data_IF_640393428483
#
_entry.id   IF_640393428483
#
_cell.length_a   1.000
_cell.length_b   1.000
_cell.length_c   1.000
_cell.angle_alpha   90.00
_cell.angle_beta   90.00
_cell.angle_gamma   90.00
#
_symmetry.space_group_name_H-M   'P 1'
#
loop_
_entity.id
_entity.type
_entity.pdbx_description
1 polymer ?
#
# COMPACT_ATOMS: atom_id res chain seq x y z
N UNK A 1 32.28 -13.64 15.07
CA UNK A 1 31.78 -12.50 14.02
C UNK A 1 30.52 -12.21 14.37
N UNK A 2 29.59 -11.72 14.90
CA UNK A 2 28.35 -11.63 15.09
C UNK A 2 27.79 -10.06 15.62
N UNK A 3 28.77 -8.94 15.63
CA UNK A 3 28.86 -7.94 15.86
C UNK A 3 28.51 -6.71 14.77
N UNK A 4 29.16 -7.61 13.26
CA UNK A 4 28.81 -6.38 12.18
C UNK A 4 27.46 -6.92 11.32
N UNK A 5 26.65 -7.76 11.86
CA UNK A 5 25.58 -7.85 11.12
C UNK A 5 24.32 -7.51 11.32
N UNK A 6 24.73 -6.72 12.82
CA UNK A 6 23.36 -5.83 13.46
C UNK A 6 23.75 -4.35 13.20
N UNK A 7 25.16 -4.05 13.17
CA UNK A 7 25.03 -2.45 12.43
C UNK A 7 24.74 -2.31 10.97
N UNK A 8 24.75 -3.51 10.34
CA UNK A 8 24.92 -3.50 8.98
C UNK A 8 23.58 -3.30 8.80
N UNK A 9 22.95 -4.31 9.23
CA UNK A 9 20.87 -4.12 9.65
C UNK A 9 20.57 -2.81 9.99
N UNK A 10 21.14 -2.28 10.77
CA UNK A 10 21.05 -1.00 12.15
C UNK A 10 20.92 0.25 10.42
N UNK A 11 22.18 0.34 9.84
CA UNK A 11 22.45 1.34 8.59
C UNK A 11 21.51 0.65 7.53
N UNK A 12 21.43 -0.02 6.90
CA UNK A 12 20.57 -0.23 5.94
C UNK A 12 19.46 -0.22 6.01
N UNK A 13 18.63 -0.04 7.54
CA UNK A 13 17.47 -0.05 7.52
C UNK A 13 17.28 1.53 7.83
N UNK A 14 18.40 2.89 8.36
CA UNK A 14 18.44 3.94 8.40
C UNK A 14 18.43 4.66 7.05
N UNK A 15 18.71 3.76 6.12
CA UNK A 15 18.95 4.50 4.73
C UNK A 15 18.32 3.94 3.63
N UNK A 16 17.75 2.48 3.96
CA UNK A 16 16.15 1.90 3.34
C UNK A 16 14.79 2.37 4.07
N UNK A 17 14.53 3.81 3.92
CA UNK A 17 13.00 3.84 3.83
C UNK A 17 12.61 3.92 2.85
N UNK A 18 12.92 2.50 2.05
CA UNK A 18 12.79 2.12 0.54
C UNK A 18 11.75 2.40 -0.05
N UNK A 19 11.51 2.89 -1.15
CA UNK A 19 9.96 3.23 -2.07
C UNK A 19 8.70 2.13 -1.91
N UNK A 20 8.27 2.08 -0.62
CA UNK A 20 6.97 1.26 -0.62
C UNK A 20 5.95 1.97 -1.11
N UNK A 21 5.61 1.91 -2.30
CA UNK A 21 4.54 2.93 -2.61
C UNK A 21 3.36 3.81 -1.46
N UNK A 22 4.12 5.05 -1.56
CA UNK A 22 3.20 6.17 -1.04
C UNK A 22 1.88 5.85 -1.47
N UNK A 23 1.04 4.92 -0.42
CA UNK A 23 -0.79 5.58 -0.38
C UNK A 23 -1.55 6.63 -0.28
N UNK A 24 -0.66 8.06 0.29
CA UNK A 24 -0.59 8.64 0.97
C UNK A 24 0.03 8.78 2.19
N UNK A 25 -0.03 9.90 3.06
CA UNK A 25 0.77 9.81 4.51
C UNK A 25 1.32 8.97 5.17
N UNK A 26 2.39 8.52 4.76
CA UNK A 26 3.21 7.15 5.03
C UNK A 26 2.60 5.38 4.94
N UNK A 27 1.31 5.62 3.73
CA UNK A 27 0.62 4.30 4.22
C UNK A 27 1.27 3.55 3.14
N UNK A 28 1.74 2.49 3.42
CA UNK A 28 2.43 1.51 2.83
C UNK A 28 1.55 0.66 1.92
N UNK A 29 1.39 0.33 0.85
CA UNK A 29 0.96 -0.67 -0.27
C UNK A 29 1.01 -0.38 -1.87
N UNK A 30 0.29 -1.10 -2.55
CA UNK A 30 0.27 -1.03 -4.08
C UNK A 30 -0.94 0.23 -4.57
N UNK A 31 -0.45 1.21 -5.39
CA UNK A 31 -1.39 2.00 -5.67
C UNK A 31 -1.70 1.66 -6.96
N UNK A 32 -3.12 1.95 -7.36
CA UNK A 32 -3.64 1.65 -8.86
C UNK A 32 -4.59 2.30 -8.33
N UNK A 33 -4.37 3.67 -9.53
CA UNK A 33 -5.60 4.93 -9.66
C UNK A 33 -5.99 5.33 -8.32
N UNK A 34 -7.07 5.49 -7.68
CA UNK A 34 -7.63 5.52 -6.46
C UNK A 34 -7.50 4.60 -5.47
N UNK A 35 -7.31 3.65 -5.96
CA UNK A 35 -6.66 2.41 -4.34
C UNK A 35 -5.54 2.00 -4.17
N UNK A 36 -5.53 1.70 -3.08
CA UNK A 36 -4.39 1.27 -2.78
C UNK A 36 -4.61 -0.06 -2.17
N UNK A 37 -3.99 -0.96 -2.31
CA UNK A 37 -4.11 -2.45 -2.12
C UNK A 37 -3.26 -2.98 -1.10
N UNK A 38 -3.04 -3.80 -0.65
CA UNK A 38 -2.19 -4.41 0.15
C UNK A 38 -1.19 -5.21 -0.15
N UNK A 39 -0.03 -4.64 0.02
CA UNK A 39 1.54 -5.48 -0.43
C UNK A 39 1.69 -6.92 -0.97
N UNK A 40 0.78 -7.92 0.19
CA UNK A 40 1.16 -9.19 -0.10
C UNK A 40 0.09 -9.51 -1.45
N UNK A 41 -0.80 -8.22 -1.86
CA UNK A 41 -1.35 -8.52 -3.05
C UNK A 41 -0.34 -8.70 -4.57
N UNK A 42 0.88 -8.67 -4.43
CA UNK A 42 1.86 -8.47 -5.13
C UNK A 42 1.37 -7.37 -6.39
N UNK A 43 0.57 -7.54 -6.88
CA UNK A 43 -0.28 -6.55 -7.92
C UNK A 43 -1.37 -5.99 -7.18
N UNK A 44 -1.71 -4.57 -7.98
CA UNK A 44 -3.23 -4.17 -7.01
C UNK A 44 -3.96 -3.95 -8.32
N UNK A 45 -5.36 -4.33 -8.36
CA UNK A 45 -6.45 -4.99 -9.66
C UNK A 45 -6.25 -5.49 -10.39
N UNK A 46 -7.16 -5.57 -11.37
CA UNK A 46 -7.00 -6.59 -12.66
C UNK A 46 -7.70 -8.00 -12.73
N UNK A 47 -8.14 -8.73 -13.15
CA UNK A 47 -8.52 -10.33 -13.67
C UNK A 47 -8.04 -11.15 -12.51
N UNK A 48 -8.54 -11.66 -12.03
CA UNK A 48 -8.47 -12.32 -10.67
C UNK A 48 -7.65 -11.88 -9.29
N UNK A 49 -7.99 -10.85 -8.96
CA UNK A 49 -7.56 -9.71 -7.84
C UNK A 49 -8.09 -10.95 -6.64
N UNK A 50 -9.22 -11.47 -6.64
CA UNK A 50 -10.14 -12.04 -5.42
C UNK A 50 -9.29 -12.91 -4.97
N UNK A 51 -8.40 -13.77 -5.92
CA UNK A 51 -7.46 -15.26 -5.79
C UNK A 51 -6.47 -14.75 -5.30
N UNK A 52 -5.78 -13.74 -4.68
CA UNK A 52 -4.35 -13.03 -4.56
C UNK A 52 -5.01 -13.13 -2.93
N UNK A 53 -3.50 -13.69 -2.33
CA UNK A 53 -3.25 -13.05 -0.41
C UNK A 53 -3.94 -11.85 -0.45
N UNK A 54 -4.77 -11.78 0.59
CA UNK A 54 -5.60 -11.18 1.50
C UNK A 54 -6.80 -10.51 0.54
N UNK A 55 -7.23 -11.29 -0.85
CA UNK A 55 -8.33 -11.43 -1.02
C UNK A 55 -9.18 -10.39 -1.94
N UNK A 56 -10.25 -10.39 -2.31
CA UNK A 56 -11.11 -9.29 -3.12
C UNK A 56 -11.14 -7.98 -2.17
N UNK A 57 -11.29 -7.85 -1.10
CA UNK A 57 -11.27 -6.59 -0.01
C UNK A 57 -9.44 -6.13 0.27
N UNK A 58 -8.52 -6.66 0.36
CA UNK A 58 -7.44 -6.42 0.03
C UNK A 58 -6.56 -6.04 -1.13
N UNK A 59 -6.91 -6.67 -2.54
CA UNK A 59 -6.62 -6.39 -3.78
C UNK A 59 -7.00 -6.41 -5.00
N UNK A 60 -8.88 -5.83 -4.18
CA UNK A 60 -9.71 -5.63 -5.72
C UNK A 60 -9.63 -4.56 -5.65
N UNK A 61 -9.39 -3.20 -6.66
CA UNK A 61 -9.90 -1.99 -6.35
C UNK A 61 -11.57 -1.74 -6.64
N UNK A 62 -12.18 -2.15 -7.23
CA UNK A 62 -13.55 -2.26 -7.35
C UNK A 62 -14.00 -2.47 -5.96
N UNK A 63 -13.57 -3.04 -4.78
CA UNK A 63 -13.55 -3.57 -3.61
C UNK A 63 -13.17 -2.56 -2.19
N UNK A 64 -12.37 -2.46 -2.63
CA UNK A 64 -11.52 -1.05 -2.13
C UNK A 64 -12.88 0.08 -1.85
N UNK A 65 -12.59 0.76 -3.55
CA UNK A 65 -13.41 1.52 -3.33
C UNK A 65 -14.87 1.88 -2.84
N UNK A 66 -15.60 0.55 -2.91
CA UNK A 66 -16.71 0.54 -2.73
C UNK A 66 -16.66 0.38 -0.60
N UNK A 67 -15.70 -0.37 -0.33
CA UNK A 67 -15.16 -0.04 1.13
C UNK A 67 -15.19 1.58 1.76
N UNK A 68 -14.78 2.62 0.75
CA UNK A 68 -14.75 3.74 0.83
C UNK A 68 -13.87 4.47 1.73
N UNK A 69 -12.24 3.41 3.10
CA UNK A 69 -11.99 3.74 3.89
C UNK A 69 -11.08 4.87 3.62
N UNK A 70 -10.59 5.77 3.96
CA UNK A 70 -9.71 6.56 3.14
C UNK A 70 -8.71 6.09 3.77
N UNK A 71 -7.74 6.34 2.72
CA UNK A 71 -6.02 5.90 3.18
C UNK A 71 -5.15 7.32 4.32
N UNK A 72 -6.02 8.61 4.52
CA UNK A 72 -5.90 9.15 5.44
C UNK A 72 -6.32 8.81 6.84
N UNK A 73 -7.27 7.44 7.29
CA UNK A 73 -7.35 7.13 8.33
C UNK A 73 -7.11 6.27 8.63
N UNK A 74 -5.96 5.12 7.78
CA UNK A 74 -5.35 3.97 8.07
C UNK A 74 -3.90 4.41 8.24
N UNK A 75 -2.89 3.53 8.58
CA UNK A 75 -1.70 3.40 8.82
C UNK A 75 -1.18 1.86 7.05
N UNK A 76 -2.28 1.18 6.76
CA UNK A 76 -1.73 0.73 5.44
C UNK A 76 -2.89 -0.21 4.82
N UNK A 77 -2.69 -0.22 3.46
CA UNK A 77 -3.57 -0.69 2.38
C UNK A 77 -3.96 -2.11 3.25
N UNK A 78 -5.58 -2.34 2.64
CA UNK A 78 -6.39 -1.56 1.88
C UNK A 78 -7.37 -0.19 1.76
N UNK A 79 -6.90 0.65 0.87
CA UNK A 79 -7.64 1.84 1.83
C UNK A 79 -7.20 2.44 0.06
N UNK A 80 -8.18 4.00 0.26
CA UNK A 80 -8.86 4.87 -0.84
C UNK A 80 -8.13 6.09 -0.39
N UNK A 81 -7.40 6.23 -1.77
CA UNK A 81 -6.27 7.60 -1.76
C UNK A 81 -7.79 8.91 -2.05
N UNK A 82 -7.77 9.36 -1.12
CA UNK A 82 -8.42 10.57 -1.20
C UNK A 82 -7.53 11.84 -1.30
N UNK A 83 -7.72 11.93 -3.01
CA UNK A 83 -6.99 12.90 -3.48
C UNK A 83 -7.83 14.02 -2.67
N UNK A 84 -7.40 14.83 -2.06
CA UNK A 84 -8.63 16.21 -1.23
C UNK A 84 -8.43 17.13 -2.23
N UNK A 85 -8.23 17.59 -3.81
CA UNK A 85 -7.78 18.09 -4.71
C UNK A 85 -7.72 17.95 -5.77
N UNK A 86 -8.78 16.86 -6.74
CA UNK A 86 -9.11 16.29 -7.86
C UNK A 86 -10.39 17.70 -8.46
N UNK A 87 -10.53 18.80 -8.35
CA UNK A 87 -10.95 19.69 -9.02
C UNK A 87 -10.72 18.89 -10.70
N UNK A 88 -11.69 18.44 -10.70
CA UNK A 88 -12.73 17.92 -11.99
C UNK A 88 -13.89 17.70 -12.20
N UNK A 89 -14.24 19.39 -12.71
CA UNK A 89 -15.19 20.22 -13.22
C UNK A 89 -16.95 20.06 -12.76
#
# INVERSE_FOLDING_TARGET
>A
MFKMRMVVALLTTLLLDVAKGDCGNGVAGIVSGGSCCAESCGTCGGVGCSGREGGAMSCCTSAIERAGVLCDTTSAGPCWISYAGDDYG
#
